data_IF_736205653364
#
_entry.id   IF_736205653364
#
_cell.length_a   1.000
_cell.length_b   1.000
_cell.length_c   1.000
_cell.angle_alpha   90.00
_cell.angle_beta   90.00
_cell.angle_gamma   90.00
#
_symmetry.space_group_name_H-M   'P 1'
#
loop_
_entity.id
_entity.type
_entity.pdbx_description
1 polymer ?
#
# COMPACT_ATOMS: atom_id res chain seq x y z
N UNK A 1 37.08 10.68 2.12
CA UNK A 1 36.21 9.54 3.72
C UNK A 1 34.82 9.14 2.61
N UNK A 2 34.32 9.28 1.50
CA UNK A 2 33.08 9.04 0.37
C UNK A 2 33.57 7.52 0.19
N UNK A 3 34.80 7.34 -0.34
CA UNK A 3 34.68 5.57 -0.96
C UNK A 3 34.53 4.72 -0.16
N UNK A 4 34.83 4.74 1.16
CA UNK A 4 34.71 3.62 2.20
C UNK A 4 33.59 3.23 2.38
N UNK A 5 32.46 4.31 2.61
CA UNK A 5 30.88 3.84 2.67
C UNK A 5 30.19 2.62 1.46
N UNK A 6 30.62 3.53 -0.08
CA UNK A 6 30.21 2.45 -0.86
C UNK A 6 30.57 1.13 -1.22
N UNK A 7 32.10 1.16 -0.65
CA UNK A 7 32.52 -0.32 -0.61
C UNK A 7 31.95 -1.00 0.73
N UNK A 8 32.13 -0.80 2.09
CA UNK A 8 31.23 -1.66 2.47
C UNK A 8 29.63 -1.97 2.35
N UNK A 9 29.32 -0.86 1.65
CA UNK A 9 27.58 -1.25 1.43
C UNK A 9 27.84 -2.72 0.32
N UNK A 10 28.24 -2.25 -0.84
CA UNK A 10 28.34 -3.58 -1.54
C UNK A 10 29.28 -5.00 -1.24
N UNK A 11 29.90 -4.81 -0.29
CA UNK A 11 30.71 -5.88 0.59
C UNK A 11 29.24 -6.99 1.09
N UNK A 12 28.69 -6.38 1.77
CA UNK A 12 27.38 -6.48 2.81
C UNK A 12 26.11 -7.30 1.89
N UNK A 13 26.30 -6.68 0.94
CA UNK A 13 25.14 -6.74 -0.04
C UNK A 13 25.58 -8.30 -0.89
N UNK A 14 26.61 -8.34 -0.74
CA UNK A 14 27.06 -9.84 -1.67
C UNK A 14 27.02 -10.69 -0.63
N UNK A 15 27.32 -10.75 0.58
CA UNK A 15 27.10 -11.54 1.87
C UNK A 15 25.84 -12.32 1.97
N UNK A 16 24.76 -10.97 2.10
CA UNK A 16 23.43 -11.38 1.63
C UNK A 16 23.46 -12.02 0.81
N UNK A 17 23.23 -12.12 -0.42
CA UNK A 17 23.15 -12.58 -1.77
C UNK A 17 23.84 -14.18 -1.96
N UNK A 18 25.25 -13.80 -1.62
CA UNK A 18 25.39 -15.41 -1.14
C UNK A 18 24.56 -16.09 -0.82
N UNK A 19 24.33 -15.32 0.79
CA UNK A 19 23.74 -16.53 1.82
C UNK A 19 22.18 -16.88 1.53
N UNK A 20 21.23 -15.91 0.17
CA UNK A 20 20.11 -16.16 -0.31
C UNK A 20 20.13 -17.39 -1.50
N UNK A 21 22.01 -17.40 -2.00
CA UNK A 21 21.88 -18.38 -2.82
C UNK A 21 21.14 -19.65 -2.80
N UNK A 22 20.70 -20.48 -2.18
CA UNK A 22 19.59 -21.54 -1.93
C UNK A 22 18.35 -21.15 -2.18
N UNK A 23 17.77 -20.38 -2.13
CA UNK A 23 16.59 -19.82 -3.20
C UNK A 23 16.74 -18.45 -3.87
N UNK A 24 17.90 -18.45 -4.18
CA UNK A 24 18.01 -17.05 -5.36
C UNK A 24 16.75 -17.70 -6.54
N UNK A 25 17.25 -18.75 -7.11
CA UNK A 25 15.88 -19.26 -8.23
C UNK A 25 15.08 -18.36 -7.77
N UNK A 26 14.02 -18.64 -6.71
CA UNK A 26 12.79 -18.57 -6.39
C UNK A 26 13.05 -16.96 -6.64
N UNK A 27 13.74 -15.97 -5.97
CA UNK A 27 13.50 -14.51 -5.47
C UNK A 27 13.63 -14.18 -7.56
N UNK A 28 14.66 -14.99 -8.06
CA UNK A 28 14.32 -14.49 -9.40
C UNK A 28 13.38 -14.58 -10.52
N UNK A 29 12.80 -15.58 -10.27
CA UNK A 29 11.19 -15.75 -10.77
C UNK A 29 10.40 -14.69 -10.30
N UNK A 30 10.07 -13.88 -11.61
CA UNK A 30 9.13 -13.19 -12.05
C UNK A 30 7.71 -13.43 -12.00
N UNK A 31 7.77 -14.73 -11.97
CA UNK A 31 5.79 -15.51 -11.49
C UNK A 31 5.55 -15.79 -10.10
N UNK A 32 6.41 -15.29 -9.28
CA UNK A 32 6.32 -15.89 -7.93
C UNK A 32 5.98 -14.18 -6.91
N UNK A 33 5.03 -14.21 -6.12
CA UNK A 33 4.46 -13.36 -5.18
C UNK A 33 5.04 -13.44 -3.65
N UNK A 34 4.99 -15.01 -3.59
CA UNK A 34 5.47 -15.28 -1.91
C UNK A 34 6.42 -16.11 -1.68
N UNK A 35 7.34 -16.48 -1.21
CA UNK A 35 8.19 -17.61 -0.66
C UNK A 35 8.02 -17.83 0.66
N UNK A 36 7.72 -19.05 1.09
CA UNK A 36 7.37 -19.26 2.48
C UNK A 36 8.61 -20.22 2.88
N UNK A 37 8.80 -20.47 3.88
CA UNK A 37 10.22 -21.20 4.63
C UNK A 37 9.25 -21.71 5.88
N UNK A 38 8.50 -22.77 6.11
CA UNK A 38 7.77 -23.05 7.68
C UNK A 38 8.43 -23.86 8.43
N UNK A 39 9.53 -24.41 7.60
CA UNK A 39 10.60 -25.68 8.61
C UNK A 39 11.62 -25.63 7.40
N UNK A 40 13.01 -26.22 7.89
CA UNK A 40 13.57 -26.92 7.26
C UNK A 40 13.62 -27.65 6.10
N UNK A 41 14.00 -27.52 4.78
CA UNK A 41 14.23 -28.07 3.75
C UNK A 41 13.41 -28.69 3.00
N UNK A 42 12.33 -27.15 3.30
CA UNK A 42 11.32 -27.01 2.14
C UNK A 42 11.03 -25.66 2.12
N UNK A 43 10.70 -25.19 0.90
CA UNK A 43 10.50 -24.20 0.46
C UNK A 43 8.89 -24.13 -0.20
N UNK A 44 7.67 -23.51 -0.02
CA UNK A 44 6.98 -23.42 -0.63
C UNK A 44 6.87 -21.99 -1.29
N UNK A 45 6.30 -21.47 -2.72
CA UNK A 45 5.77 -20.37 -3.23
C UNK A 45 4.48 -20.46 -3.90
N UNK A 46 4.23 -18.80 -3.38
CA UNK A 46 3.13 -18.91 -4.66
C UNK A 46 2.86 -17.80 -5.70
N UNK A 47 2.84 -18.35 -6.46
CA UNK A 47 2.45 -17.34 -7.93
C UNK A 47 1.38 -17.81 -8.81
N UNK A 48 1.46 -17.36 -9.87
CA UNK A 48 0.16 -17.45 -11.00
C UNK A 48 -0.48 -18.77 -10.81
N UNK A 49 0.13 -19.84 -10.76
CA UNK A 49 -0.18 -21.04 -10.58
C UNK A 49 -1.03 -21.48 -9.44
N UNK A 50 -0.82 -20.56 -8.44
CA UNK A 50 -1.24 -20.77 -6.87
C UNK A 50 0.30 -21.48 -6.11
N UNK A 51 -0.22 -22.09 -4.87
CA UNK A 51 1.22 -22.45 -3.76
C UNK A 51 1.31 -23.85 -4.43
N UNK A 52 3.07 -24.33 -4.44
CA UNK A 52 3.71 -24.83 -4.52
C UNK A 52 4.63 -25.31 -3.44
N UNK A 53 5.04 -26.59 -3.30
CA UNK A 53 5.65 -27.55 -2.39
C UNK A 53 6.89 -27.65 -2.83
N UNK A 54 7.86 -27.38 -2.39
CA UNK A 54 9.08 -27.83 -3.22
C UNK A 54 10.48 -28.11 -1.83
N UNK A 55 10.84 -29.35 -2.17
CA UNK A 55 12.12 -29.65 -1.15
C UNK A 55 12.98 -29.17 -1.51
N UNK A 56 13.86 -28.83 -0.51
CA UNK A 56 15.21 -27.62 -1.05
C UNK A 56 16.33 -27.54 0.57
N UNK A 57 16.83 -29.39 -0.11
CA UNK A 57 17.99 -29.98 1.11
C UNK A 57 18.97 -29.33 1.56
N UNK A 58 19.31 -27.85 0.82
CA UNK A 58 20.17 -27.30 1.49
C UNK A 58 19.86 -26.27 2.49
N UNK A 59 18.62 -26.09 2.70
CA UNK A 59 18.10 -25.29 3.76
C UNK A 59 17.81 -25.81 5.31
N UNK A 60 19.08 -26.56 5.64
CA UNK A 60 19.19 -26.93 6.98
C UNK A 60 18.51 -26.12 8.36
N UNK A 61 17.84 -26.53 9.53
CA UNK A 61 18.12 -25.23 10.56
C UNK A 61 19.46 -24.51 10.58
N UNK A 62 20.33 -24.75 10.44
CA UNK A 62 21.59 -23.74 10.70
C UNK A 62 22.03 -23.45 9.54
N UNK A 63 21.21 -23.36 8.12
CA UNK A 63 21.67 -22.41 7.44
C UNK A 63 20.67 -21.31 7.40
N UNK A 64 19.41 -21.77 7.79
CA UNK A 64 18.11 -20.86 7.76
C UNK A 64 18.88 -19.91 8.95
N UNK A 65 19.03 -20.36 10.08
CA UNK A 65 19.61 -19.80 11.30
C UNK A 65 20.36 -18.26 10.53
N UNK A 66 21.59 -18.89 9.95
CA UNK A 66 22.69 -18.35 9.23
C UNK A 66 21.99 -17.02 7.99
N UNK A 67 21.41 -17.01 7.64
CA UNK A 67 20.20 -16.41 6.96
C UNK A 67 19.71 -15.01 7.62
N UNK A 68 18.66 -15.70 8.77
CA UNK A 68 18.39 -14.88 9.72
C UNK A 68 19.25 -13.84 10.08
N UNK A 69 20.52 -13.99 10.35
CA UNK A 69 21.37 -13.91 11.24
C UNK A 69 22.37 -12.46 10.34
N UNK A 70 22.53 -12.97 9.02
CA UNK A 70 22.99 -12.49 7.95
C UNK A 70 22.18 -10.88 7.42
N UNK A 71 20.96 -11.50 7.24
CA UNK A 71 19.28 -10.52 7.09
C UNK A 71 19.49 -9.61 8.43
N UNK A 72 19.55 -9.68 9.62
CA UNK A 72 19.90 -9.17 10.93
C UNK A 72 20.65 -7.99 10.48
N UNK A 73 21.91 -8.72 10.07
CA UNK A 73 22.84 -7.14 10.36
C UNK A 73 22.93 -6.55 8.79
N UNK A 74 22.70 -6.77 7.57
CA UNK A 74 21.92 -6.06 6.84
C UNK A 74 21.64 -5.33 7.17
N UNK A 75 20.61 -5.33 7.64
CA UNK A 75 19.09 -4.58 8.08
C UNK A 75 19.46 -3.51 9.15
N UNK A 76 20.79 -3.75 9.58
CA UNK A 76 21.19 -3.26 11.20
C UNK A 76 20.06 -3.54 12.19
N UNK A 77 20.01 -4.70 12.40
CA UNK A 77 19.09 -4.94 13.55
C UNK A 77 19.53 -6.33 13.89
N UNK A 78 19.10 -6.62 15.42
CA UNK A 78 19.36 -7.89 16.17
C UNK A 78 17.94 -9.05 15.63
N UNK A 79 18.39 -10.12 15.70
CA UNK A 79 17.81 -11.09 15.96
C UNK A 79 18.23 -12.33 16.81
N UNK A 80 17.93 -12.50 18.07
CA UNK A 80 17.71 -13.00 19.27
C UNK A 80 16.86 -13.82 20.19
N UNK A 81 16.73 -14.42 20.95
CA UNK A 81 15.85 -14.96 21.61
C UNK A 81 15.13 -13.98 22.13
N UNK A 82 15.62 -13.43 22.53
CA UNK A 82 14.91 -12.23 23.76
C UNK A 82 13.71 -11.35 22.68
N UNK A 83 14.32 -10.86 21.05
CA UNK A 83 14.00 -10.50 19.76
C UNK A 83 13.67 -11.46 19.01
N UNK A 84 12.71 -12.83 18.73
CA UNK A 84 12.89 -13.84 17.82
C UNK A 84 12.51 -13.36 16.47
N UNK A 85 11.48 -11.81 16.40
CA UNK A 85 11.07 -11.27 15.50
C UNK A 85 11.81 -10.59 14.59
N UNK A 86 12.41 -10.54 13.22
CA UNK A 86 12.74 -9.46 12.01
C UNK A 86 11.95 -9.28 10.93
N UNK A 87 11.97 -8.06 10.35
CA UNK A 87 10.77 -7.37 9.60
C UNK A 87 11.73 -6.69 8.84
N UNK A 88 12.20 -7.24 7.43
CA UNK A 88 13.37 -6.48 6.57
C UNK A 88 12.95 -6.42 5.35
N UNK A 89 14.15 -5.63 4.47
CA UNK A 89 14.10 -5.13 3.38
C UNK A 89 15.29 -5.96 2.70
N UNK A 90 15.03 -7.14 1.76
CA UNK A 90 16.66 -7.82 1.26
C UNK A 90 16.76 -6.76 0.24
N UNK A 91 18.30 -7.05 -0.56
CA UNK A 91 18.87 -6.05 -1.65
C UNK A 91 17.71 -5.66 -2.91
N UNK A 92 16.84 -6.60 -3.20
CA UNK A 92 16.36 -6.79 -4.53
C UNK A 92 15.13 -5.99 -3.92
N UNK A 93 14.70 -5.13 -3.06
CA UNK A 93 13.48 -4.65 -2.49
C UNK A 93 12.19 -5.62 -2.15
N UNK A 94 12.81 -7.24 -1.98
CA UNK A 94 11.87 -7.94 -1.35
C UNK A 94 11.49 -8.00 0.35
N UNK A 95 10.47 -8.08 1.02
CA UNK A 95 9.92 -8.02 2.36
C UNK A 95 10.44 -8.93 2.95
N UNK A 96 11.11 -9.36 3.86
CA UNK A 96 11.30 -10.66 4.40
C UNK A 96 10.77 -10.51 5.97
N UNK A 97 9.97 -11.22 6.33
CA UNK A 97 9.55 -11.77 8.16
C UNK A 97 10.18 -12.55 8.71
N UNK A 98 10.89 -12.71 9.33
CA UNK A 98 11.33 -13.77 10.36
C UNK A 98 11.23 -14.06 11.51
N UNK A 99 11.00 -15.28 12.16
CA UNK A 99 10.35 -15.69 13.18
C UNK A 99 11.56 -17.02 13.81
N UNK A 100 12.05 -16.97 14.90
CA UNK A 100 12.82 -17.88 15.32
C UNK A 100 12.22 -18.61 16.41
N UNK A 101 12.69 -19.31 17.26
CA UNK A 101 12.46 -20.39 18.68
C UNK A 101 13.14 -18.85 19.40
N UNK A 102 12.35 -18.63 20.72
CA UNK A 102 11.50 -19.25 21.28
C UNK A 102 10.02 -18.73 20.31
N UNK A 103 9.68 -17.77 19.69
CA UNK A 103 8.40 -17.99 18.90
C UNK A 103 7.92 -18.35 17.98
N UNK A 104 8.40 -19.37 17.38
CA UNK A 104 8.33 -20.77 16.87
C UNK A 104 8.78 -22.14 17.79
N UNK A 105 8.25 -23.05 16.99
CA UNK A 105 8.78 -24.42 17.22
C UNK A 105 10.12 -25.19 17.49
N UNK A 106 10.88 -25.19 18.52
CA UNK A 106 12.32 -25.73 18.75
C UNK A 106 12.76 -26.44 17.31
N UNK A 107 14.01 -25.82 16.48
CA UNK A 107 14.02 -26.92 14.98
C UNK A 107 13.55 -26.19 14.05
N UNK A 108 12.57 -24.81 14.65
CA UNK A 108 12.17 -24.84 12.96
C UNK A 108 12.26 -23.30 13.21
N UNK A 109 12.08 -22.38 11.79
CA UNK A 109 12.23 -20.82 11.39
C UNK A 109 11.28 -20.54 10.60
N UNK A 110 10.68 -20.09 10.61
CA UNK A 110 9.77 -19.50 9.78
C UNK A 110 9.95 -18.26 9.01
N UNK A 111 10.26 -18.43 7.70
CA UNK A 111 10.48 -16.96 7.18
C UNK A 111 9.36 -16.60 5.79
N UNK A 112 9.38 -15.46 5.72
CA UNK A 112 8.18 -15.25 4.32
C UNK A 112 8.80 -13.86 4.18
N UNK A 113 9.05 -14.21 2.35
CA UNK A 113 9.72 -13.22 1.49
C UNK A 113 8.50 -13.24 0.44
N UNK A 114 8.12 -11.75 0.62
CA UNK A 114 7.27 -11.01 -0.25
C UNK A 114 7.96 -10.10 -1.51
N UNK A 115 7.60 -10.48 -2.67
CA UNK A 115 8.32 -10.04 -3.85
C UNK A 115 7.35 -9.18 -4.08
N UNK A 116 7.92 -7.56 -4.55
CA UNK A 116 7.41 -6.62 -5.07
C UNK A 116 6.98 -6.38 -6.31
N UNK A 117 6.14 -6.48 -6.51
CA UNK A 117 5.91 -6.37 -8.07
C UNK A 117 6.04 -5.44 -8.99
N UNK A 118 6.88 -6.37 -9.83
CA UNK A 118 7.75 -5.10 -10.40
C UNK A 118 7.07 -5.11 -12.14
N UNK A 119 5.74 -5.70 -12.07
CA UNK A 119 5.00 -5.19 -12.75
C UNK A 119 4.02 -3.97 -13.13
N UNK A 120 4.39 -2.98 -13.94
CA UNK A 120 3.37 -1.66 -13.82
C UNK A 120 2.55 -1.92 -15.41
N UNK A 121 1.32 -2.01 -14.87
CA UNK A 121 0.47 -1.74 -15.52
C UNK A 121 -0.43 -0.54 -15.86
N UNK A 122 -1.08 -0.42 -17.20
CA UNK A 122 -1.70 0.96 -17.53
C UNK A 122 -3.12 0.21 -16.85
N UNK A 123 -3.83 1.54 -16.49
CA UNK A 123 -5.38 1.68 -16.11
C UNK A 123 -6.27 1.18 -17.50
N UNK A 124 -5.88 0.85 -18.52
CA UNK A 124 -6.34 0.49 -19.56
C UNK A 124 -5.89 -1.02 -19.76
N UNK A 125 -4.71 -1.42 -19.82
CA UNK A 125 -4.69 -2.86 -19.43
C UNK A 125 -5.24 -3.58 -18.59
N UNK A 126 -5.50 -2.93 -17.13
CA UNK A 126 -6.23 -3.58 -16.60
C UNK A 126 -7.61 -3.57 -16.87
N UNK A 127 -8.03 -2.49 -17.28
CA UNK A 127 -9.77 -2.45 -17.68
C UNK A 127 -9.86 -3.53 -19.17
N UNK A 128 -8.66 -3.72 -19.88
CA UNK A 128 -8.84 -4.96 -20.92
C UNK A 128 -8.73 -6.40 -20.73
N UNK A 129 -8.18 -6.39 -19.69
CA UNK A 129 -7.90 -7.41 -18.65
C UNK A 129 -9.28 -7.87 -17.71
N UNK A 130 -10.75 -6.82 -18.08
CA UNK A 130 -11.63 -6.82 -17.40
C UNK A 130 -11.49 -6.85 -15.41
N UNK A 131 -10.99 -6.05 -15.49
CA UNK A 131 -10.45 -5.55 -13.91
C UNK A 131 -12.47 -4.83 -13.38
N UNK A 132 -12.97 -4.46 -14.28
CA UNK A 132 -14.32 -3.67 -14.16
C UNK A 132 -15.09 -4.58 -14.36
N UNK A 133 -14.99 -6.08 -14.60
CA UNK A 133 -16.41 -6.37 -14.97
C UNK A 133 -17.50 -6.55 -14.31
N UNK A 134 -17.12 -6.50 -12.73
CA UNK A 134 -18.16 -7.20 -12.18
C UNK A 134 -18.26 -5.94 -11.10
N UNK A 135 -17.77 -4.33 -11.39
CA UNK A 135 -17.62 -3.09 -10.54
C UNK A 135 -19.34 -2.64 -10.07
N UNK A 136 -19.75 -2.31 -9.20
CA UNK A 136 -20.93 -2.01 -8.75
C UNK A 136 -21.10 -0.21 -8.36
N UNK A 137 -21.57 0.71 -8.24
CA UNK A 137 -21.43 1.56 -8.00
C UNK A 137 -22.09 1.94 -6.83
N UNK A 138 -21.68 2.69 -6.15
CA UNK A 138 -21.64 3.06 -3.82
C UNK A 138 -21.84 4.21 -3.85
N UNK A 139 -22.82 4.80 -3.45
CA UNK A 139 -22.88 6.12 -2.97
C UNK A 139 -24.01 6.45 -1.78
N UNK A 140 -24.48 7.42 -1.10
CA UNK A 140 -25.17 7.68 0.13
C UNK A 140 -26.29 8.37 -0.45
N UNK A 141 -26.15 9.20 -1.82
CA UNK A 141 -27.07 9.41 -2.54
C UNK A 141 -27.46 8.71 -3.59
N UNK A 142 -28.69 8.57 -3.79
CA UNK A 142 -29.56 7.56 -5.16
C UNK A 142 -29.02 8.37 -6.52
N UNK A 143 -27.99 7.70 -6.99
CA UNK A 143 -27.50 7.74 -8.20
C UNK A 143 -28.19 8.60 -9.52
N UNK A 144 -29.68 8.13 -9.64
CA UNK A 144 -30.08 8.81 -10.40
C UNK A 144 -30.93 10.14 -10.07
N UNK A 145 -29.98 10.70 -9.04
CA UNK A 145 -30.22 11.99 -8.75
C UNK A 145 -29.10 12.91 -9.00
N UNK A 146 -28.31 12.32 -9.56
CA UNK A 146 -26.85 12.82 -10.23
C UNK A 146 -26.92 13.97 -11.19
N UNK A 147 -27.49 13.37 -12.08
CA UNK A 147 -27.81 13.84 -13.47
C UNK A 147 -28.72 15.42 -13.64
N UNK A 148 -29.78 15.13 -12.60
CA UNK A 148 -30.67 15.96 -12.51
C UNK A 148 -30.02 17.13 -11.30
N UNK A 149 -29.15 17.12 -10.47
CA UNK A 149 -28.95 17.93 -9.99
C UNK A 149 -26.97 18.25 -10.64
N UNK A 150 -26.78 18.42 -11.21
CA UNK A 150 -25.45 18.53 -11.97
C UNK A 150 -25.01 20.27 -11.66
N UNK A 151 -26.10 20.77 -12.43
CA UNK A 151 -26.33 22.25 -12.02
C UNK A 151 -25.48 23.06 -10.44
N UNK A 152 -25.68 22.33 -9.16
CA UNK A 152 -25.48 22.06 -8.34
C UNK A 152 -23.47 22.25 -7.89
N UNK A 153 -23.21 20.83 -8.87
CA UNK A 153 -21.78 21.12 -8.92
C UNK A 153 -20.95 21.99 -9.61
N UNK A 154 -19.37 21.73 -9.43
CA UNK A 154 -18.69 22.59 -9.80
C UNK A 154 -18.39 21.50 -11.27
N UNK A 155 -18.30 23.16 -11.78
CA UNK A 155 -17.90 22.35 -13.40
C UNK A 155 -17.44 21.31 -13.64
N UNK A 156 -16.08 21.28 -13.01
CA UNK A 156 -15.03 20.29 -13.09
C UNK A 156 -15.71 18.68 -12.63
N UNK A 157 -16.72 19.24 -12.06
CA UNK A 157 -17.35 17.34 -11.19
C UNK A 157 -18.23 16.84 -12.73
N UNK A 158 -18.91 17.84 -13.48
CA UNK A 158 -19.72 17.20 -14.27
C UNK A 158 -19.24 16.32 -15.11
N UNK A 159 -17.83 15.98 -15.54
CA UNK A 159 -17.37 15.02 -16.77
C UNK A 159 -17.16 13.93 -15.52
N UNK A 160 -17.06 13.91 -14.09
CA UNK A 160 -16.76 12.84 -13.42
C UNK A 160 -18.65 11.86 -12.59
N UNK A 161 -18.74 12.99 -12.83
CA UNK A 161 -20.73 12.51 -12.77
C UNK A 161 -21.11 11.97 -13.84
N UNK A 162 -20.66 12.27 -15.06
CA UNK A 162 -21.48 11.95 -16.53
C UNK A 162 -20.36 10.54 -16.38
N UNK A 163 -19.65 10.31 -16.29
CA UNK A 163 -18.26 9.30 -16.77
C UNK A 163 -18.99 8.23 -15.61
N UNK A 164 -19.24 8.45 -14.28
CA UNK A 164 -19.71 7.26 -12.91
C UNK A 164 -21.40 7.09 -13.65
N UNK A 165 -21.91 7.74 -14.00
CA UNK A 165 -22.99 7.32 -14.68
C UNK A 165 -23.12 6.44 -15.43
N UNK A 166 -22.70 6.70 -16.54
CA UNK A 166 -22.38 5.71 -17.02
C UNK A 166 -21.34 4.48 -17.43
N UNK A 167 -20.57 4.40 -16.04
CA UNK A 167 -19.56 3.18 -15.96
C UNK A 167 -18.63 3.50 -16.64
N UNK A 168 -18.14 4.52 -17.22
CA UNK A 168 -16.76 4.69 -18.00
C UNK A 168 -15.41 5.01 -16.89
N UNK A 169 -15.61 3.83 -16.16
CA UNK A 169 -14.47 3.51 -14.87
C UNK A 169 -13.00 3.85 -14.94
N UNK A 170 -12.35 4.05 -16.97
CA UNK A 170 -11.22 4.13 -16.94
C UNK A 170 -11.53 5.96 -17.12
N UNK A 171 -12.36 6.53 -17.85
CA UNK A 171 -12.17 7.81 -17.73
C UNK A 171 -12.40 8.37 -16.78
N UNK A 172 -13.61 8.12 -16.19
CA UNK A 172 -13.77 8.40 -14.13
C UNK A 172 -12.70 8.74 -13.76
N UNK A 173 -11.73 7.65 -13.81
CA UNK A 173 -10.53 7.46 -12.52
C UNK A 173 -9.28 8.08 -12.96
N UNK A 174 -9.02 8.39 -14.17
CA UNK A 174 -8.32 9.53 -15.00
C UNK A 174 -8.37 10.70 -14.47
N UNK A 175 -9.91 11.15 -15.06
CA UNK A 175 -10.28 12.56 -14.35
C UNK A 175 -10.39 12.87 -13.37
N UNK A 176 -10.89 11.92 -12.26
CA UNK A 176 -10.47 11.63 -10.68
C UNK A 176 -9.13 12.16 -10.32
N UNK A 177 -8.23 11.35 -10.77
CA UNK A 177 -6.76 11.86 -10.26
C UNK A 177 -6.38 13.09 -11.00
N UNK A 178 -6.83 13.64 -12.06
CA UNK A 178 -6.17 14.84 -12.94
C UNK A 178 -7.07 16.25 -12.04
N UNK A 179 -8.10 16.11 -11.33
CA UNK A 179 -8.89 16.57 -10.83
C UNK A 179 -8.55 16.63 -9.33
N UNK A 180 -7.57 16.12 -8.78
CA UNK A 180 -6.93 16.22 -7.72
C UNK A 180 -7.93 15.60 -6.35
N UNK A 181 -8.51 14.41 -7.08
CA UNK A 181 -9.84 13.66 -5.55
C UNK A 181 -8.92 12.76 -5.26
N UNK A 182 -9.36 12.67 -3.77
CA UNK A 182 -9.00 11.58 -3.16
C UNK A 182 -9.65 10.24 -3.00
N UNK A 183 -8.38 9.61 -3.35
CA UNK A 183 -8.89 8.27 -3.34
C UNK A 183 -8.48 7.33 -2.72
N UNK A 184 -9.07 6.65 -2.14
CA UNK A 184 -8.97 5.31 -1.26
C UNK A 184 -9.35 4.18 -1.52
N UNK A 185 -8.17 3.08 -1.63
CA UNK A 185 -8.04 1.87 -2.35
C UNK A 185 -8.19 0.92 -1.27
N UNK A 186 -9.20 0.29 -1.02
CA UNK A 186 -9.82 -1.10 0.20
C UNK A 186 -9.60 -2.10 -0.71
N UNK A 187 -9.02 -3.11 0.31
CA UNK A 187 -9.23 -4.90 0.01
C UNK A 187 -8.51 -5.55 0.92
N UNK A 188 -8.74 -6.99 0.79
CA UNK A 188 -7.34 -7.62 1.60
C UNK A 188 -6.27 -7.65 1.13
N UNK A 189 -5.17 -8.19 1.69
CA UNK A 189 -3.67 -8.46 1.03
C UNK A 189 -4.21 -9.64 -0.41
N UNK A 190 -2.92 -9.39 -1.32
CA UNK A 190 -2.86 -10.04 -2.56
C UNK A 190 -4.06 -9.45 -3.49
N UNK A 191 -5.06 -8.98 -3.16
CA UNK A 191 -6.20 -8.18 -3.89
C UNK A 191 -6.31 -7.16 -5.11
N UNK A 192 -4.64 -6.85 -5.33
CA UNK A 192 -4.57 -5.58 -6.50
C UNK A 192 -4.54 -4.06 -5.95
N UNK A 193 -4.58 -3.94 -4.76
CA UNK A 193 -4.38 -2.51 -4.38
C UNK A 193 -3.19 -1.71 -5.21
N UNK A 194 -1.82 -2.18 -4.24
CA UNK A 194 -0.73 -1.55 -4.97
C UNK A 194 -0.46 -1.62 -6.53
N UNK A 195 -0.66 -2.87 -7.27
CA UNK A 195 -0.90 -3.02 -8.67
C UNK A 195 -1.97 -1.46 -9.53
N UNK A 196 -3.33 -1.00 -8.31
CA UNK A 196 -4.14 -0.45 -9.00
C UNK A 196 -3.89 0.95 -8.60
N UNK A 197 -3.25 1.35 -7.61
CA UNK A 197 -2.27 2.56 -6.93
C UNK A 197 -1.42 3.12 -8.02
N UNK A 198 -0.74 1.79 -8.40
CA UNK A 198 0.37 2.70 -9.73
C UNK A 198 0.11 2.77 -10.66
N UNK A 199 -0.61 2.08 -11.36
CA UNK A 199 -1.61 2.70 -12.24
C UNK A 199 -2.34 4.27 -12.24
N UNK A 200 -2.83 4.40 -11.12
CA UNK A 200 -4.00 5.68 -11.06
C UNK A 200 -2.34 6.64 -10.74
N UNK A 201 -1.08 6.13 -10.02
CA UNK A 201 -0.11 7.47 -9.81
C UNK A 201 0.60 7.85 -10.97
N UNK A 202 0.50 6.65 -12.30
CA UNK A 202 1.23 6.93 -13.24
C UNK A 202 0.16 8.07 -14.13
N UNK A 203 -1.25 8.44 -13.64
CA UNK A 203 -1.84 9.91 -14.61
C UNK A 203 -2.00 11.05 -13.50
N UNK A 204 -0.96 10.99 -13.00
CA UNK A 204 -1.00 12.42 -12.49
C UNK A 204 0.28 13.04 -12.83
N UNK A 205 -0.06 14.48 -13.48
CA UNK A 205 0.09 15.22 -14.27
C UNK A 205 2.01 15.80 -14.37
N UNK A 206 2.59 15.44 -15.31
CA UNK A 206 4.11 15.33 -15.23
C UNK A 206 4.54 16.70 -14.24
N UNK A 207 4.15 17.43 -14.06
CA UNK A 207 4.66 18.53 -13.16
C UNK A 207 4.15 19.35 -11.51
N UNK A 208 3.61 18.22 -11.45
CA UNK A 208 3.31 18.01 -10.06
C UNK A 208 4.65 17.47 -9.36
N UNK A 209 4.79 18.55 -8.16
CA UNK A 209 5.55 17.41 -6.94
C UNK A 209 5.10 16.49 -5.98
N UNK A 210 5.56 15.13 -6.27
CA UNK A 210 5.10 14.41 -5.44
C UNK A 210 5.81 13.92 -4.57
N UNK A 211 5.55 13.40 -3.29
CA UNK A 211 6.03 13.08 -1.96
C UNK A 211 5.43 11.52 -1.26
N UNK A 212 5.93 10.66 -1.61
CA UNK A 212 5.41 9.34 -1.19
C UNK A 212 6.05 9.04 0.50
N UNK A 213 5.33 8.59 0.95
CA UNK A 213 5.64 7.68 2.42
C UNK A 213 5.19 6.10 2.53
N UNK A 214 6.23 5.98 2.85
CA UNK A 214 6.14 3.90 2.46
C UNK A 214 7.09 3.54 3.79
N UNK A 215 6.30 2.06 4.29
CA UNK A 215 7.53 1.78 5.28
C UNK A 215 8.35 0.67 4.28
N UNK A 216 8.32 0.29 2.41
CA UNK A 216 9.26 -0.12 2.33
C UNK A 216 8.69 0.38 0.56
N UNK A 217 9.79 0.85 -0.66
CA UNK A 217 9.28 1.62 -1.42
C UNK A 217 8.70 0.37 -2.35
N UNK A 218 7.22 0.33 -2.86
CA UNK A 218 6.30 -0.62 -3.54
C UNK A 218 5.84 0.70 -4.37
N UNK A 219 5.97 1.91 -4.28
CA UNK A 219 5.33 2.44 -5.18
C UNK A 219 6.38 2.85 -6.75
N UNK A 220 5.78 3.22 -7.61
CA UNK A 220 6.61 3.75 -9.18
C UNK A 220 6.27 4.99 -9.05
N UNK A 221 6.48 5.77 -9.24
CA UNK A 221 6.14 7.45 -9.43
C UNK A 221 7.28 7.74 -10.69
N UNK A 222 6.41 7.75 -11.74
CA UNK A 222 7.39 8.32 -13.17
C UNK A 222 7.27 9.58 -13.10
N UNK A 223 6.62 10.38 -12.47
CA UNK A 223 7.04 11.64 -12.43
C UNK A 223 8.16 12.53 -11.90
N UNK A 224 9.18 13.59 -12.91
CA UNK A 224 10.31 13.91 -12.25
C UNK A 224 10.38 14.38 -11.02
N UNK A 225 9.28 15.01 -10.74
CA UNK A 225 9.70 15.79 -9.51
C UNK A 225 8.94 15.42 -8.83
N UNK A 226 9.72 13.73 -7.70
CA UNK A 226 9.28 12.91 -6.59
C UNK A 226 10.03 13.03 -5.50
N UNK A 227 10.08 13.02 -4.56
CA UNK A 227 10.94 12.22 -3.02
C UNK A 227 10.04 11.15 -2.67
N UNK A 228 10.91 9.96 -2.87
CA UNK A 228 10.48 9.05 -1.55
C UNK A 228 11.16 8.73 -0.30
N UNK A 229 10.02 9.04 0.44
CA UNK A 229 10.55 8.85 2.03
C UNK A 229 9.86 7.56 2.57
N UNK A 230 10.93 7.00 3.15
CA UNK A 230 10.97 5.37 4.10
C UNK A 230 10.98 5.81 5.63
N UNK A 231 10.09 5.07 6.14
CA UNK A 231 10.40 4.79 7.94
C UNK A 231 10.41 3.34 7.79
N UNK A 232 10.91 2.97 8.62
CA UNK A 232 11.40 1.86 9.60
C UNK A 232 10.31 1.31 10.44
N UNK A 233 9.23 0.48 10.10
CA UNK A 233 8.40 -0.27 11.03
C UNK A 233 8.98 -0.64 12.53
N UNK A 234 8.72 0.05 13.55
CA UNK A 234 9.06 -0.77 14.94
C UNK A 234 10.19 0.29 15.48
N UNK A 235 10.44 0.83 14.97
CA UNK A 235 11.37 2.20 15.60
C UNK A 235 12.97 1.39 15.30
N UNK A 236 13.11 0.22 15.03
CA UNK A 236 14.52 -1.12 14.18
C UNK A 236 15.52 -0.35 13.58
N UNK A 237 15.16 0.51 12.50
CA UNK A 237 16.04 1.23 11.19
C UNK A 237 17.06 1.82 11.91
N UNK A 238 18.22 2.28 11.00
CA UNK A 238 19.27 3.29 11.61
C UNK A 238 18.40 4.69 11.94
N UNK A 239 17.13 5.08 10.77
CA UNK A 239 16.63 6.40 11.42
C UNK A 239 15.11 5.77 12.40
N UNK A 240 14.98 6.39 13.41
CA UNK A 240 14.23 6.09 14.04
C UNK A 240 13.01 7.51 14.41
N UNK A 241 13.14 7.14 13.21
CA UNK A 241 11.80 8.29 12.02
C UNK A 241 10.34 7.42 12.08
N UNK A 242 9.09 7.62 12.40
CA UNK A 242 7.69 7.28 11.95
C UNK A 242 7.00 8.18 10.59
N UNK A 243 6.31 7.61 10.55
CA UNK A 243 5.41 8.07 9.47
C UNK A 243 4.92 9.78 9.86
N UNK A 244 4.77 10.30 10.94
CA UNK A 244 4.26 11.04 11.54
C UNK A 244 5.37 12.54 11.27
N UNK A 245 6.29 11.91 11.71
CA UNK A 245 8.07 13.18 11.55
C UNK A 245 7.90 13.15 9.87
N UNK A 246 8.06 12.18 9.21
CA UNK A 246 7.89 12.43 7.78
C UNK A 246 6.92 13.11 7.07
N UNK A 247 5.52 12.92 7.25
CA UNK A 247 4.16 13.55 7.25
C UNK A 247 4.83 15.29 7.35
N UNK A 248 5.23 15.68 8.58
CA UNK A 248 5.42 16.80 8.92
C UNK A 248 6.55 17.53 8.18
N UNK A 249 7.64 16.55 8.11
CA UNK A 249 8.46 17.28 7.13
C UNK A 249 8.07 17.51 5.37
N UNK A 250 7.14 16.42 5.39
CA UNK A 250 6.43 16.33 3.60
C UNK A 250 5.69 18.15 3.37
N UNK A 251 5.14 18.13 4.79
CA UNK A 251 4.33 19.61 4.54
C UNK A 251 5.91 20.84 4.01
N UNK A 252 6.62 20.90 4.57
CA UNK A 252 7.45 21.35 4.46
C UNK A 252 8.32 21.93 3.09
N UNK A 253 8.13 20.76 2.31
CA UNK A 253 8.76 20.48 1.07
C UNK A 253 8.24 20.64 -0.20
N UNK A 254 6.97 21.45 0.37
CA UNK A 254 6.23 22.47 -0.71
C UNK A 254 5.64 21.10 -1.55
N UNK A 255 4.86 19.75 -1.36
CA UNK A 255 4.39 18.83 -2.11
C UNK A 255 3.16 19.55 -2.89
N UNK A 256 2.56 19.18 -4.38
CA UNK A 256 1.64 19.43 -4.43
C UNK A 256 0.53 18.00 -4.56
N UNK A 257 1.10 16.86 -4.32
CA UNK A 257 0.66 15.39 -3.89
C UNK A 257 1.09 15.25 -2.42
N UNK A 258 0.77 14.38 -1.56
CA UNK A 258 1.36 13.61 -0.45
C UNK A 258 1.21 12.08 -0.93
N UNK A 259 1.37 11.27 -0.73
CA UNK A 259 1.07 9.49 -1.11
C UNK A 259 1.51 9.05 0.06
N UNK A 260 0.62 8.42 1.24
CA UNK A 260 0.86 7.24 2.28
C UNK A 260 0.57 6.31 1.41
N UNK A 261 1.84 5.29 1.57
CA UNK A 261 1.15 3.98 0.73
C UNK A 261 0.44 3.45 0.81
N UNK A 262 -0.01 2.89 2.55
CA UNK A 262 -1.33 2.05 3.32
C UNK A 262 -1.28 3.19 4.65
N UNK A 263 -2.83 2.89 4.82
CA UNK A 263 -2.92 3.73 6.35
C UNK A 263 -3.05 2.27 7.07
N UNK A 264 -2.61 2.39 8.49
CA UNK A 264 -2.53 1.62 9.50
C UNK A 264 -2.30 2.40 10.36
N UNK A 265 -2.68 1.94 11.63
CA UNK A 265 -2.66 2.45 13.11
C UNK A 265 -2.79 3.76 13.08
N UNK A 266 -2.17 4.56 14.04
CA UNK A 266 -1.94 6.09 13.37
C UNK A 266 -2.15 6.77 12.14
N UNK A 267 -1.53 6.11 11.38
CA UNK A 267 -1.39 6.63 10.26
C UNK A 267 -2.55 7.51 9.85
N UNK A 268 -3.91 7.03 9.70
CA UNK A 268 -5.02 7.24 9.45
C UNK A 268 -5.36 8.87 9.91
N UNK A 269 -4.77 8.62 11.52
CA UNK A 269 -5.15 10.55 11.64
C UNK A 269 -4.05 11.44 11.10
N UNK A 270 -3.38 11.07 10.92
CA UNK A 270 -2.32 12.00 9.53
C UNK A 270 -2.65 12.07 8.39
N UNK A 271 -3.21 11.00 8.07
CA UNK A 271 -3.83 11.43 6.43
C UNK A 271 -5.02 12.28 6.00
N UNK A 272 -5.91 12.23 7.26
CA UNK A 272 -6.96 13.15 7.82
C UNK A 272 -5.76 14.89 8.05
N UNK A 273 -5.41 15.07 8.73
CA UNK A 273 -4.80 16.42 8.95
C UNK A 273 -3.85 16.52 7.88
N UNK A 274 -3.35 15.61 6.87
CA UNK A 274 -2.70 16.18 5.76
C UNK A 274 -3.74 16.72 4.70
N UNK A 275 -4.25 15.71 4.50
CA UNK A 275 -5.33 16.13 3.34
C UNK A 275 -6.42 17.44 3.28
N UNK A 276 -7.05 17.78 4.33
CA UNK A 276 -6.84 18.66 5.67
C UNK A 276 -6.30 19.96 5.00
N UNK A 277 -4.89 20.27 5.24
CA UNK A 277 -4.04 21.05 4.82
C UNK A 277 -3.79 21.34 3.70
N UNK A 278 -4.68 21.13 2.93
CA UNK A 278 -4.64 21.60 1.25
C UNK A 278 -3.68 20.97 0.38
N UNK A 279 -3.87 19.71 0.75
CA UNK A 279 -2.68 18.63 0.05
C UNK A 279 -4.02 17.90 -0.88
N UNK A 280 -4.70 17.94 -1.59
CA UNK A 280 -6.10 17.39 -2.62
C UNK A 280 -5.02 16.44 -2.87
N UNK A 281 -5.69 15.28 -3.63
CA UNK A 281 -5.48 14.35 -4.74
C UNK A 281 -4.27 12.85 -3.98
N UNK A 282 -4.59 12.72 -2.60
CA UNK A 282 -3.96 11.51 -2.17
C UNK A 282 -4.55 10.31 -3.08
N UNK A 283 -3.49 9.43 -2.98
CA UNK A 283 -3.65 7.96 -3.22
C UNK A 283 -3.09 7.21 -2.61
N UNK A 284 -3.76 6.20 -1.76
CA UNK A 284 -3.74 5.83 -0.81
C UNK A 284 -4.70 4.46 -0.55
N UNK A 285 -3.88 3.39 0.45
CA UNK A 285 -4.88 2.40 0.45
C UNK A 285 -5.07 1.58 1.95
N UNK A 286 -6.28 1.07 2.13
CA UNK A 286 -6.82 0.27 2.95
C UNK A 286 -7.18 -1.15 3.23
N UNK A 287 -6.87 -1.44 4.30
CA UNK A 287 -7.72 -2.96 4.61
C UNK A 287 -8.87 -2.62 5.30
N UNK A 288 -9.63 -2.91 3.85
CA UNK A 288 -11.54 -3.10 4.31
C UNK A 288 -12.18 -4.27 3.49
N UNK A 289 -13.18 -4.77 3.71
CA UNK A 289 -13.98 -5.77 2.79
C UNK A 289 -15.18 -4.90 1.57
N UNK A 290 -15.66 -3.84 2.22
CA UNK A 290 -16.53 -2.93 1.17
C UNK A 290 -15.87 -1.41 0.59
N UNK A 291 -16.67 -0.76 0.01
CA UNK A 291 -16.08 0.71 0.00
C UNK A 291 -16.48 1.26 1.11
N UNK A 292 -17.79 0.82 1.51
CA UNK A 292 -18.40 1.95 2.80
C UNK A 292 -17.51 1.33 4.20
N UNK A 293 -17.60 -0.22 4.18
CA UNK A 293 -16.86 -1.07 5.57
C UNK A 293 -15.63 -0.11 5.70
N UNK A 294 -14.43 0.64 4.37
CA UNK A 294 -13.68 1.24 4.43
C UNK A 294 -13.63 3.07 5.45
N UNK A 295 -15.24 3.50 5.42
CA UNK A 295 -14.97 4.74 6.24
C UNK A 295 -14.83 3.68 7.69
N UNK A 296 -15.91 2.78 8.36
CA UNK A 296 -15.68 2.41 9.46
C UNK A 296 -14.30 1.67 9.93
N UNK A 297 -13.64 1.38 8.84
CA UNK A 297 -12.29 0.71 9.04
C UNK A 297 -10.76 2.27 9.49
N UNK A 298 -11.01 3.12 8.52
CA UNK A 298 -10.66 4.38 8.89
C UNK A 298 -10.83 5.06 9.92
N UNK A 299 -12.06 4.96 10.68
CA UNK A 299 -12.42 5.88 11.89
C UNK A 299 -12.17 5.06 13.24
N UNK A 300 -11.95 3.68 12.98
CA UNK A 300 -11.31 2.48 14.11
C UNK A 300 -9.76 2.82 13.76
N UNK A 301 -8.90 3.24 13.35
CA UNK A 301 -7.61 3.47 12.83
C UNK A 301 -7.72 4.83 13.47
N UNK A 302 -8.16 6.21 13.07
CA UNK A 302 -7.89 7.13 13.55
C UNK A 302 -8.82 7.07 15.17
N UNK A 303 -9.32 6.18 15.75
CA UNK A 303 -9.86 6.39 17.42
C UNK A 303 -8.66 5.60 17.59
N UNK A 304 -7.63 4.76 17.37
CA UNK A 304 -6.43 3.93 17.91
C UNK A 304 -5.44 4.74 17.76
N UNK A 305 -5.17 5.86 17.19
CA UNK A 305 -4.41 6.85 17.11
C UNK A 305 -3.60 7.84 18.44
N UNK A 306 -2.77 8.42 18.97
CA UNK A 306 -2.81 9.18 20.00
C UNK A 306 -3.63 10.38 20.11
N UNK A 307 -3.76 11.23 18.86
CA UNK A 307 -4.57 12.29 18.73
C UNK A 307 -6.12 12.21 18.47
N UNK A 308 -6.56 10.87 18.63
CA UNK A 308 -7.49 10.29 17.17
C UNK A 308 -8.82 9.95 18.87
N UNK A 309 -8.09 9.26 20.07
CA UNK A 309 -8.60 8.73 21.10
C UNK A 309 -9.63 9.42 21.43
N UNK A 310 -9.67 11.01 21.99
CA UNK A 310 -10.75 11.88 22.23
C UNK A 310 -11.63 12.33 21.35
N UNK A 311 -11.71 12.06 19.77
CA UNK A 311 -12.52 12.62 19.20
C UNK A 311 -13.76 11.80 19.46
N UNK A 312 -14.86 12.16 18.89
CA UNK A 312 -16.38 11.43 19.08
C UNK A 312 -16.41 10.34 17.54
N UNK A 313 -16.79 9.27 17.34
CA UNK A 313 -17.11 8.56 16.60
C UNK A 313 -17.81 9.23 15.15
N UNK A 314 -18.92 9.88 15.73
CA UNK A 314 -19.52 10.09 14.28
C UNK A 314 -18.99 11.58 13.90
N UNK A 315 -17.95 12.22 14.81
CA UNK A 315 -17.43 13.57 13.87
C UNK A 315 -16.08 13.12 12.89
N UNK A 316 -15.13 11.56 13.48
CA UNK A 316 -14.40 11.50 12.64
C UNK A 316 -14.77 10.63 11.28
N UNK A 317 -15.84 10.28 11.17
CA UNK A 317 -16.89 9.73 10.17
C UNK A 317 -17.12 10.70 9.69
N UNK A 318 -17.35 11.86 9.94
CA UNK A 318 -18.24 13.34 8.90
C UNK A 318 -17.15 13.11 8.67
N UNK A 319 -15.46 13.79 9.24
CA UNK A 319 -14.61 14.22 8.61
C UNK A 319 -14.25 13.19 7.32
N UNK A 320 -13.87 12.16 7.60
CA UNK A 320 -13.98 10.77 6.53
C UNK A 320 -14.63 11.13 5.16
N UNK A 321 -15.74 11.29 5.47
CA UNK A 321 -16.93 11.34 4.70
C UNK A 321 -16.40 12.49 3.41
N UNK A 322 -16.26 14.24 4.22
CA UNK A 322 -16.00 15.22 3.30
C UNK A 322 -14.97 15.38 2.57
N UNK A 323 -13.59 14.50 3.17
CA UNK A 323 -12.51 14.31 2.71
C UNK A 323 -11.84 13.34 1.46
N UNK A 324 -12.53 12.04 1.79
CA UNK A 324 -12.65 11.20 0.68
C UNK A 324 -13.68 11.02 -0.25
N UNK A 325 -13.18 11.00 -1.10
CA UNK A 325 -13.56 11.18 -2.54
C UNK A 325 -14.41 10.17 -3.06
N UNK A 326 -13.38 8.89 -3.19
CA UNK A 326 -13.45 7.87 -3.86
C UNK A 326 -13.27 6.85 -3.03
N UNK A 327 -14.07 5.88 -2.98
CA UNK A 327 -13.10 4.63 -2.86
C UNK A 327 -13.08 3.38 -3.53
N UNK A 328 -12.25 2.75 -3.98
CA UNK A 328 -12.00 1.59 -4.81
C UNK A 328 -12.05 0.58 -3.94
N UNK A 329 -13.06 -0.67 -3.96
CA UNK A 329 -12.95 -1.86 -3.67
C UNK A 329 -12.11 -2.96 -4.47
N UNK A 330 -11.48 -3.23 -4.52
CA UNK A 330 -10.44 -4.29 -4.75
C UNK A 330 -10.60 -5.76 -4.10
N UNK A 331 -10.79 -7.07 -4.78
CA UNK A 331 -11.26 -8.53 -4.61
C UNK A 331 -10.09 -9.17 -5.42
N UNK A 332 -9.52 -10.31 -5.09
CA UNK A 332 -9.45 -11.67 -6.03
C UNK A 332 -10.69 -12.32 -6.23
N UNK A 333 -10.94 -12.50 -7.51
CA UNK A 333 -11.91 -13.47 -7.72
C UNK A 333 -11.50 -14.31 -8.51
N UNK A 334 -11.19 -15.64 -8.53
CA UNK A 334 -11.13 -16.93 -9.56
C UNK A 334 -9.38 -16.73 -9.99
N UNK A 335 -8.81 -16.15 -9.05
CA UNK A 335 -7.41 -16.04 -9.42
C UNK A 335 -6.82 -14.67 -9.87
N UNK A 336 -7.93 -13.56 -10.41
CA UNK A 336 -8.18 -12.42 -11.09
C UNK A 336 -8.64 -11.35 -9.82
N UNK A 337 -7.49 -10.31 -10.79
CA UNK A 337 -7.71 -8.84 -9.55
C UNK A 337 -8.98 -8.33 -9.86
N UNK A 338 -10.25 -7.84 -9.16
CA UNK A 338 -11.11 -7.49 -9.71
C UNK A 338 -11.54 -6.36 -8.95
N UNK A 339 -11.93 -5.19 -9.43
CA UNK A 339 -12.70 -3.70 -8.52
C UNK A 339 -14.34 -4.24 -8.86
N UNK A 340 -14.74 -4.31 -7.55
CA UNK A 340 -16.30 -4.60 -7.03
C UNK A 340 -16.96 -3.75 -6.56
N UNK A 341 -16.33 -2.69 -6.17
CA UNK A 341 -17.46 -1.42 -6.29
C UNK A 341 -16.76 -0.03 -6.22
N UNK A 342 -17.10 0.51 -6.34
CA UNK A 342 -16.58 2.61 -6.66
C UNK A 342 -17.25 2.95 -5.91
N UNK A 343 -17.33 4.02 -4.63
CA UNK A 343 -17.77 4.71 -3.77
C UNK A 343 -17.59 5.91 -4.80
N UNK A 344 -18.41 6.60 -5.10
CA UNK A 344 -18.64 8.81 -5.23
C UNK A 344 -20.07 8.80 -5.25
N UNK A 345 -19.89 9.98 -4.28
CA UNK A 345 -20.89 10.79 -3.84
C UNK A 345 -20.66 11.94 -4.02
N UNK A 346 -21.13 12.59 -5.52
CA UNK A 346 -20.40 14.03 -5.30
C UNK A 346 -21.36 15.41 -4.55
N UNK A 347 -22.79 14.84 -3.54
CA UNK A 347 -23.29 15.51 -2.76
C UNK A 347 -23.27 14.88 -1.57
N UNK A 348 -22.10 13.85 -1.04
CA UNK A 348 -21.73 13.47 0.22
C UNK A 348 -22.14 14.78 0.87
N UNK A 349 -21.77 15.89 0.37
CA UNK A 349 -22.03 16.94 2.08
C UNK A 349 -23.66 17.01 2.51
N UNK A 350 -24.36 17.02 2.06
CA UNK A 350 -25.60 17.20 1.97
C UNK A 350 -26.28 15.82 3.53
N UNK A 351 -25.68 15.33 2.80
CA UNK A 351 -25.87 14.03 3.86
C UNK A 351 -24.99 14.16 5.57
N UNK A 352 -24.01 14.87 5.38
CA UNK A 352 -23.11 15.36 6.64
C UNK A 352 -23.79 16.41 7.16
N UNK A 353 -24.05 17.48 6.50
CA UNK A 353 -24.64 18.50 7.21
C UNK A 353 -26.16 19.04 7.79
N UNK A 354 -26.87 17.60 7.17
CA UNK A 354 -28.29 18.16 7.81
C UNK A 354 -29.05 19.10 6.73
N UNK A 355 -28.59 19.04 5.58
CA UNK A 355 -29.22 19.36 4.41
C UNK A 355 -31.08 19.29 4.16
N UNK A 356 -31.82 19.52 5.04
CA UNK A 356 -33.59 19.72 4.48
C UNK A 356 -33.79 19.99 2.95
#
# INVERSE_FOLDING_TARGET
MNQNLHTLSDETVAIVLTKLEPISTFLKDENLFEIVINRPYQVMTEGVEGWKTIETPALSFNELMGIAKVVASYSKQNISEKNPILSATLPGNERIQIVIPPAVEKNTISMTIRKPSSRSFSLEDLANKGLFSVCEQVSFTPLNNYLSHLSELKHIDHDLVRAYAKKDFVFFLNQAVQCQKNILIAGKTGSGKTTLSKALIAKIPDDERIITIEDTPELVVPQPNYVSMIYSKDGQGLASVGPKELLESALRMRPDRILLQELRDGTAFYYIRNVNSGHPGSITTVHASTALAAFEQMTLLVKESEGGGDLERDDIRGLLISMIDIIIQCKRIEGKFKVTEIYYDPFKQRNIFGGN
#
